data_IF_872370711195
#
_entry.id   IF_872370711195
#
_cell.length_a   1.000
_cell.length_b   1.000
_cell.length_c   1.000
_cell.angle_alpha   90.00
_cell.angle_beta   90.00
_cell.angle_gamma   90.00
#
_symmetry.space_group_name_H-M   'P 1'
#
loop_
_entity.id
_entity.type
_entity.pdbx_description
1 polymer ?
#
# COMPACT_ATOMS: atom_id res chain seq x y z
N UNK A 1 4.69 11.39 -13.53
CA UNK A 1 2.84 10.80 -14.68
C UNK A 1 1.89 9.80 -13.48
N UNK A 2 0.56 10.88 -13.53
CA UNK A 2 -0.43 10.25 -12.82
C UNK A 2 -0.28 8.89 -12.52
N UNK A 3 -0.77 8.35 -11.38
CA UNK A 3 -1.12 7.27 -10.96
C UNK A 3 -2.15 6.94 -9.92
N UNK A 4 -2.90 5.55 -9.41
CA UNK A 4 -3.45 5.27 -8.55
C UNK A 4 -2.74 5.30 -7.29
N UNK A 5 -1.23 4.40 -7.27
CA UNK A 5 -0.91 3.63 -6.19
C UNK A 5 0.55 4.11 -6.58
N UNK A 6 1.55 4.57 -5.73
CA UNK A 6 2.97 5.05 -6.40
C UNK A 6 3.38 3.47 -4.64
N UNK A 7 4.05 2.83 -5.41
CA UNK A 7 4.99 1.77 -4.75
C UNK A 7 5.80 2.16 -3.14
N UNK A 8 5.69 1.52 -2.22
CA UNK A 8 6.35 1.79 -0.83
C UNK A 8 7.50 1.30 -1.01
N UNK A 9 8.32 0.66 -2.17
CA UNK A 9 9.94 0.89 -1.88
C UNK A 9 10.20 2.47 -2.37
N UNK A 10 9.64 3.19 -2.34
CA UNK A 10 10.38 4.73 -2.96
C UNK A 10 9.38 5.51 -3.08
N UNK A 11 8.77 5.82 -1.50
CA UNK A 11 7.40 6.65 -1.73
C UNK A 11 7.69 8.44 -0.97
N UNK A 12 7.25 9.12 -1.17
CA UNK A 12 6.84 10.23 -0.43
C UNK A 12 5.91 10.97 -0.33
N UNK A 13 5.40 11.89 1.06
CA UNK A 13 4.24 12.10 0.93
C UNK A 13 4.52 13.43 2.12
N UNK A 14 3.74 14.97 1.84
CA UNK A 14 3.89 15.77 2.77
C UNK A 14 3.43 15.25 4.31
N UNK A 15 4.19 15.17 5.24
CA UNK A 15 4.33 15.18 6.24
C UNK A 15 2.62 15.43 7.26
N UNK A 16 2.07 17.20 6.32
CA UNK A 16 1.04 17.25 6.93
C UNK A 16 -0.36 16.35 6.71
N UNK A 17 -0.31 15.66 5.45
CA UNK A 17 -0.74 15.14 4.35
C UNK A 17 -1.33 13.74 5.04
N UNK A 18 0.09 12.83 5.52
CA UNK A 18 0.51 11.86 6.21
C UNK A 18 -0.53 11.76 7.66
N UNK A 19 -0.47 12.66 8.36
CA UNK A 19 -0.95 13.18 9.49
C UNK A 19 -2.34 13.36 9.39
N UNK A 20 -2.79 14.05 8.54
CA UNK A 20 -4.23 14.56 8.54
C UNK A 20 -5.24 13.06 8.45
N UNK A 21 -4.15 12.03 7.49
CA UNK A 21 -5.01 10.74 6.30
C UNK A 21 -4.41 9.79 7.57
N UNK A 22 -4.25 10.02 8.75
CA UNK A 22 -3.69 9.00 9.97
C UNK A 22 -2.61 8.18 9.79
N UNK A 23 -2.03 8.66 8.44
CA UNK A 23 -0.77 7.23 7.90
C UNK A 23 -0.93 6.54 7.34
N UNK A 24 0.04 4.98 7.55
CA UNK A 24 -0.30 3.84 7.27
C UNK A 24 -0.91 3.35 7.83
N UNK A 25 -1.74 2.72 7.86
CA UNK A 25 -2.60 1.22 8.59
C UNK A 25 -2.18 0.02 9.09
N UNK A 26 -1.51 0.30 9.97
CA UNK A 26 -0.77 -0.82 11.49
C UNK A 26 -1.41 -2.04 10.63
N UNK A 27 -2.91 -2.08 10.65
CA UNK A 27 -3.41 -3.63 10.25
C UNK A 27 -3.00 -4.58 9.33
N UNK A 28 -2.42 -3.57 8.30
CA UNK A 28 -1.82 -4.47 7.12
C UNK A 28 -0.32 -4.70 7.37
N UNK A 29 -0.01 -4.40 8.95
CA UNK A 29 1.57 -5.39 9.03
C UNK A 29 1.09 -6.67 9.11
N UNK A 30 2.80 -7.46 8.46
CA UNK A 30 3.67 -6.73 8.25
C UNK A 30 4.10 -6.11 6.99
N UNK A 31 3.01 -6.91 6.23
CA UNK A 31 3.47 -6.16 4.48
C UNK A 31 2.41 -6.11 3.86
N UNK A 32 2.07 -5.60 2.60
CA UNK A 32 1.01 -5.57 1.38
C UNK A 32 0.00 -4.76 1.75
N UNK A 33 -0.47 -4.23 1.02
CA UNK A 33 -2.21 -3.49 0.95
C UNK A 33 -1.60 -2.14 1.87
N UNK A 34 -0.37 -1.43 2.48
CA UNK A 34 -0.22 -0.49 3.33
C UNK A 34 -0.37 0.74 2.47
N UNK A 35 0.35 0.92 1.35
CA UNK A 35 0.83 1.43 0.32
C UNK A 35 -0.30 1.85 -0.70
N UNK A 36 -1.10 0.91 -0.84
CA UNK A 36 -2.44 1.07 -1.18
C UNK A 36 -3.58 1.44 -0.92
N UNK A 37 -3.81 1.22 0.34
CA UNK A 37 -4.67 1.54 0.98
C UNK A 37 -4.50 3.23 1.38
N UNK A 38 -3.31 3.70 1.78
CA UNK A 38 -2.75 5.00 2.10
C UNK A 38 -3.16 5.85 0.22
N UNK A 39 -2.68 5.38 -0.54
CA UNK A 39 -2.88 6.35 -1.89
C UNK A 39 -4.50 6.24 -2.37
N UNK A 40 -5.02 5.55 -2.01
CA UNK A 40 -6.21 5.47 -2.22
C UNK A 40 -7.14 6.30 -1.11
N UNK A 41 -6.79 6.65 0.18
CA UNK A 41 -7.30 7.88 0.96
C UNK A 41 -6.62 8.80 0.17
N UNK A 42 -5.54 8.79 0.22
CA UNK A 42 -4.75 10.27 -0.79
C UNK A 42 -6.19 10.36 -1.66
N UNK A 43 -6.50 9.84 -2.80
CA UNK A 43 -7.19 10.39 -4.00
C UNK A 43 -8.94 10.64 -3.36
N UNK A 44 -8.99 9.42 -2.22
CA UNK A 44 -10.54 9.99 -1.77
C UNK A 44 -10.57 11.43 -1.07
N UNK A 45 -9.73 11.68 -0.43
CA UNK A 45 -9.31 13.37 0.06
C UNK A 45 -9.34 14.46 -1.12
N UNK A 46 -9.15 13.97 -2.67
CA UNK A 46 -9.37 14.85 -3.65
C UNK A 46 -8.13 15.45 -3.68
N UNK A 47 -6.99 15.01 -3.25
CA UNK A 47 -5.70 14.69 -4.03
C UNK A 47 -5.37 13.93 -4.79
N UNK A 48 -3.88 13.80 -5.84
CA UNK A 48 -3.51 12.80 -6.70
C UNK A 48 -2.37 12.01 -6.26
N UNK A 49 -1.63 10.85 -6.83
CA UNK A 49 -0.41 10.34 -6.51
C UNK A 49 0.10 10.44 -8.00
N UNK A 50 1.18 10.49 -8.17
CA UNK A 50 2.24 10.76 -9.19
C UNK A 50 3.42 9.63 -8.95
N UNK A 51 4.09 8.78 -10.10
CA UNK A 51 5.21 8.88 -10.58
C UNK A 51 6.14 9.90 -10.52
N UNK A 52 7.08 10.53 -10.28
CA UNK A 52 8.46 11.32 -10.47
C UNK A 52 8.88 10.34 -11.55
N UNK A 53 9.12 10.87 -13.15
CA UNK A 53 10.11 10.50 -13.94
C UNK A 53 11.51 10.86 -13.89
N UNK A 54 12.47 10.20 -14.23
CA UNK A 54 14.23 10.56 -14.19
C UNK A 54 14.61 10.22 -12.70
N UNK A 55 13.06 9.55 -12.03
CA UNK A 55 14.66 9.26 -10.74
C UNK A 55 14.22 7.67 -11.14
N UNK A 56 15.71 7.21 -11.03
CA UNK A 56 16.64 5.76 -11.66
C UNK A 56 16.86 5.33 -10.35
N UNK A 57 16.38 4.67 -9.36
CA UNK A 57 16.81 3.63 -8.75
C UNK A 57 16.58 2.03 -8.33
N UNK A 58 17.83 1.46 -7.83
CA UNK A 58 17.96 0.02 -8.11
C UNK A 58 17.30 -0.35 -6.80
N UNK A 59 15.97 -1.28 -7.11
CA UNK A 59 15.13 -1.68 -5.53
C UNK A 59 15.72 -3.25 -5.46
N UNK A 60 16.73 -3.44 -4.86
CA UNK A 60 16.63 -4.45 -4.28
C UNK A 60 15.44 -5.33 -3.73
N UNK A 61 14.66 -6.61 -4.77
CA UNK A 61 13.48 -6.57 -3.93
C UNK A 61 13.76 -7.86 -2.98
N UNK A 62 12.81 -7.48 -1.57
CA UNK A 62 12.51 -8.27 -0.59
C UNK A 62 11.92 -8.75 -0.92
N UNK A 63 11.65 -9.82 0.76
CA UNK A 63 10.67 -11.05 1.37
C UNK A 63 9.45 -11.25 0.12
N UNK A 64 8.28 -9.96 0.03
CA UNK A 64 6.91 -10.12 -0.67
C UNK A 64 7.29 -10.92 -2.21
N UNK A 65 8.57 -10.55 -3.01
CA UNK A 65 8.43 -11.15 -4.54
C UNK A 65 9.50 -11.66 -4.82
N UNK A 66 10.28 -12.09 -4.03
CA UNK A 66 11.66 -13.24 -4.14
C UNK A 66 11.37 -14.13 -3.39
N UNK A 67 10.43 -14.17 -2.60
CA UNK A 67 10.50 -15.42 -1.50
C UNK A 67 9.10 -15.90 -1.63
N UNK A 68 9.44 -17.66 -1.75
CA UNK A 68 7.96 -18.17 -2.41
C UNK A 68 6.89 -17.79 -1.48
N UNK A 69 5.41 -18.19 -2.01
CA UNK A 69 4.31 -17.69 -1.33
C UNK A 69 4.14 -18.50 0.02
N UNK A 70 4.54 -19.63 0.19
CA UNK A 70 4.89 -20.42 1.49
C UNK A 70 5.89 -19.83 2.63
N UNK A 71 6.44 -18.90 2.12
CA UNK A 71 7.14 -18.72 2.97
C UNK A 71 6.99 -17.61 4.16
N UNK A 72 7.28 -18.06 5.89
CA UNK A 72 6.52 -17.55 6.89
C UNK A 72 7.38 -16.56 7.21
N UNK A 73 6.60 -15.76 7.50
CA UNK A 73 7.05 -14.34 8.49
C UNK A 73 6.60 -14.38 9.70
N UNK A 74 7.13 -13.79 10.71
CA UNK A 74 6.96 -13.59 12.12
C UNK A 74 6.52 -12.36 12.41
N UNK A 75 5.80 -11.92 12.81
CA UNK A 75 5.61 -10.35 12.84
C UNK A 75 4.22 -10.32 14.41
N UNK A 76 5.05 -9.50 15.22
CA UNK A 76 3.77 -9.49 16.59
C UNK A 76 3.37 -10.38 17.68
N UNK A 77 4.00 -11.85 17.71
CA UNK A 77 3.54 -12.90 17.98
C UNK A 77 2.90 -13.50 17.13
N UNK A 78 2.55 -13.62 15.33
CA UNK A 78 2.44 -13.75 14.88
C UNK A 78 2.91 -14.51 13.60
N UNK A 79 2.73 -16.13 13.49
CA UNK A 79 3.88 -16.28 12.06
C UNK A 79 2.87 -16.91 10.98
N UNK A 80 2.88 -15.97 10.13
CA UNK A 80 1.93 -16.04 8.17
C UNK A 80 2.88 -16.08 7.85
N UNK A 81 1.89 -17.04 6.14
CA UNK A 81 2.64 -17.27 4.71
C UNK A 81 2.59 -15.99 4.29
N UNK A 82 3.08 -15.58 3.48
CA UNK A 82 3.04 -14.62 2.43
C UNK A 82 1.81 -14.24 1.79
N UNK A 83 1.61 -15.66 1.64
CA UNK A 83 0.36 -15.76 0.65
C UNK A 83 -1.06 -15.47 1.69
N UNK A 84 -0.66 -15.85 2.53
CA UNK A 84 -1.95 -15.77 4.00
C UNK A 84 -2.21 -14.10 4.32
N UNK A 85 -1.48 -13.19 4.32
CA UNK A 85 -1.07 -12.16 5.03
C UNK A 85 -1.25 -11.28 3.33
N UNK A 86 -1.07 -11.19 2.50
CA UNK A 86 -1.17 -10.41 1.31
C UNK A 86 -2.99 -10.58 0.98
N UNK A 87 -3.23 -12.26 1.01
CA UNK A 87 -4.95 -12.69 1.30
C UNK A 87 -5.80 -12.02 1.98
N UNK A 88 -5.23 -11.46 3.27
CA UNK A 88 -6.02 -11.34 4.33
C UNK A 88 -6.07 -9.77 4.07
N UNK A 89 -5.55 -9.23 4.00
CA UNK A 89 -4.96 -7.76 3.62
C UNK A 89 -5.82 -7.23 2.74
N UNK A 90 -6.07 -8.00 1.36
CA UNK A 90 -6.82 -7.83 0.37
C UNK A 90 -8.12 -7.45 0.58
N UNK A 91 -8.08 -8.67 1.52
CA UNK A 91 -9.85 -8.74 1.60
C UNK A 91 -9.97 -7.79 2.68
N UNK A 92 -9.58 -6.80 3.54
CA UNK A 92 -9.64 -6.16 4.54
C UNK A 92 -9.40 -4.54 3.45
N UNK A 93 -8.88 -4.56 2.73
CA UNK A 93 -9.15 -2.97 2.02
C UNK A 93 -10.54 -3.16 0.96
N UNK A 94 -10.35 -4.19 0.45
CA UNK A 94 -12.20 -4.21 -0.44
C UNK A 94 -13.45 -4.32 0.80
N UNK A 95 -12.75 -4.84 2.04
CA UNK A 95 -13.97 -4.21 2.95
C UNK A 95 -14.41 -3.23 3.25
N UNK A 96 -13.05 -2.55 3.62
CA UNK A 96 -13.06 -0.66 4.07
C UNK A 96 -13.17 0.10 2.81
N UNK A 97 -13.17 -0.09 1.82
CA UNK A 97 -13.54 0.69 0.71
C UNK A 97 -14.75 0.37 -0.25
N UNK A 98 -15.41 -0.61 0.35
CA UNK A 98 -16.77 -1.18 -0.54
C UNK A 98 -17.70 -0.46 -0.58
N UNK A 99 -17.79 0.60 0.32
CA UNK A 99 -18.84 1.50 0.06
C UNK A 99 -18.44 3.33 -0.60
N UNK A 100 -17.24 3.15 -0.70
CA UNK A 100 -16.41 4.56 -1.36
C UNK A 100 -16.14 4.56 -2.59
N UNK A 101 -16.57 5.56 -3.44
CA UNK A 101 -16.26 5.64 -4.50
C UNK A 101 -15.23 6.53 -3.98
N UNK A 102 -13.93 5.95 -5.17
CA UNK A 102 -13.04 6.40 -4.91
C UNK A 102 -12.63 7.31 -6.65
N UNK A 103 -12.25 9.12 -6.22
CA UNK A 103 -12.43 9.75 -7.08
C UNK A 103 -11.32 9.40 -8.03
N UNK A 104 -11.07 8.98 -9.36
CA UNK A 104 -10.13 8.04 -10.33
C UNK A 104 -10.21 7.70 -11.59
N UNK A 105 -11.97 6.98 -11.44
CA UNK A 105 -12.03 6.61 -12.77
C UNK A 105 -12.64 7.66 -13.63
N UNK A 106 -11.24 8.15 -14.47
CA UNK A 106 -11.79 8.34 -15.82
C UNK A 106 -12.05 7.63 -16.91
N UNK A 107 -12.90 7.60 -17.16
CA UNK A 107 -13.42 6.88 -18.71
C UNK A 107 -12.84 6.66 -19.57
#
# INVERSE_FOLDING_TARGET
>A
MPCEVVSGFLFATPRAVYDELGGFDDAYAPCSWEEVDYCTAVRASGRRCYGVPGVEIEHEWGISRRAMPWKRVSFDGRSETLRSIHRRNRRRFQEKWASHPVAGRTA
#
